data_IF_913770672642
#
_entry.id   IF_913770672642
#
_cell.length_a   1.000
_cell.length_b   1.000
_cell.length_c   1.000
_cell.angle_alpha   90.00
_cell.angle_beta   90.00
_cell.angle_gamma   90.00
#
_symmetry.space_group_name_H-M   'P 1'
#
loop_
_entity.id
_entity.type
_entity.pdbx_description
1 polymer ?
#
# COMPACT_ATOMS: atom_id res chain seq x y z
N UNK A 1 -12.13 1.17 14.08
CA UNK A 1 -11.13 1.71 13.54
C UNK A 1 -11.02 3.29 13.91
N UNK A 2 -10.24 4.38 12.90
CA UNK A 2 -9.75 5.80 12.55
C UNK A 2 -10.89 6.39 12.02
N UNK A 3 -10.76 6.23 10.63
CA UNK A 3 -11.28 6.33 9.60
C UNK A 3 -12.54 5.08 8.86
N UNK A 4 -13.72 5.76 8.75
CA UNK A 4 -15.11 4.88 8.92
C UNK A 4 -15.04 4.53 6.94
N UNK A 5 -14.67 5.64 6.71
CA UNK A 5 -15.13 5.82 5.22
C UNK A 5 -14.77 7.42 4.70
N UNK A 6 -14.76 7.85 3.76
CA UNK A 6 -14.69 8.83 2.63
C UNK A 6 -15.62 9.67 1.64
N UNK A 7 -15.90 10.47 1.49
CA UNK A 7 -16.95 11.39 0.11
C UNK A 7 -15.44 12.18 -1.20
N UNK A 8 -15.79 11.87 -2.14
CA UNK A 8 -15.10 12.60 -3.33
C UNK A 8 -15.53 13.76 -3.87
N UNK A 9 -15.40 15.22 -3.76
CA UNK A 9 -16.36 16.35 -4.15
C UNK A 9 -15.68 16.41 -5.74
N UNK A 10 -15.90 15.91 -6.82
CA UNK A 10 -15.86 15.98 -8.37
C UNK A 10 -15.85 16.91 -9.04
N UNK A 11 -16.20 18.26 -8.29
CA UNK A 11 -17.10 19.56 -9.23
C UNK A 11 -15.91 20.33 -9.36
N UNK A 12 -14.68 19.89 -8.44
CA UNK A 12 -13.65 21.34 -8.34
C UNK A 12 -11.88 20.43 -8.81
N UNK A 13 -12.19 18.85 -9.17
CA UNK A 13 -10.85 18.50 -9.10
C UNK A 13 -10.69 18.84 -10.90
N UNK A 14 -9.49 19.76 -11.20
CA UNK A 14 -8.94 20.02 -12.35
C UNK A 14 -7.43 19.20 -12.57
N UNK A 15 -6.96 18.14 -12.51
CA UNK A 15 -6.27 17.29 -12.36
C UNK A 15 -6.20 15.96 -12.91
N UNK A 16 -5.19 15.46 -13.30
CA UNK A 16 -4.72 13.91 -13.82
C UNK A 16 -5.80 12.96 -13.63
N UNK A 17 -6.07 13.31 -11.68
CA UNK A 17 -6.81 11.95 -11.29
C UNK A 17 -8.15 11.93 -11.92
N UNK A 18 -9.08 13.14 -12.21
CA UNK A 18 -10.30 12.97 -12.86
C UNK A 18 -9.97 11.98 -14.00
N UNK A 19 -9.10 12.04 -14.99
CA UNK A 19 -9.17 10.74 -15.68
C UNK A 19 -8.61 9.33 -15.05
N UNK A 20 -8.54 9.03 -14.11
CA UNK A 20 -8.26 7.28 -13.42
C UNK A 20 -9.82 7.00 -13.39
N UNK A 21 -10.20 6.42 -14.06
CA UNK A 21 -11.77 5.69 -14.10
C UNK A 21 -12.36 4.95 -12.60
N UNK A 22 -10.99 4.33 -12.16
CA UNK A 22 -11.12 3.42 -10.73
C UNK A 22 -11.52 4.36 -10.05
N UNK A 23 -10.74 5.25 -9.76
CA UNK A 23 -11.44 6.87 -8.70
C UNK A 23 -12.10 7.28 -9.26
N UNK A 24 -12.37 7.84 -9.84
CA UNK A 24 -13.76 8.27 -10.44
C UNK A 24 -14.64 7.61 -10.48
N UNK A 25 -15.21 6.48 -10.29
CA UNK A 25 -16.35 5.58 -9.93
C UNK A 25 -16.60 5.72 -8.21
N UNK A 26 -15.66 6.14 -7.67
CA UNK A 26 -16.52 6.37 -6.07
C UNK A 26 -16.48 7.92 -5.95
N UNK A 27 -17.37 7.94 -5.52
CA UNK A 27 -18.59 9.21 -4.90
C UNK A 27 -18.11 9.27 -2.75
N UNK A 28 -18.93 7.88 -2.72
CA UNK A 28 -18.32 7.67 -1.47
C UNK A 28 -17.59 6.67 -0.77
N UNK A 29 -16.87 5.71 0.19
CA UNK A 29 -16.65 4.68 0.16
C UNK A 29 -16.88 4.35 1.83
N UNK A 30 -17.14 3.21 2.43
CA UNK A 30 -16.84 2.69 3.65
C UNK A 30 -16.07 1.73 3.60
N UNK A 31 -15.26 1.93 5.15
CA UNK A 31 -14.47 0.81 5.45
C UNK A 31 -14.85 -0.12 6.60
N UNK A 32 -14.86 -1.09 6.15
CA UNK A 32 -15.74 -1.98 6.79
C UNK A 32 -14.83 -3.20 7.84
N UNK A 33 -13.61 -2.94 7.47
CA UNK A 33 -12.86 -3.96 8.09
C UNK A 33 -11.42 -3.13 9.02
N UNK A 34 -10.95 -3.63 9.50
CA UNK A 34 -9.26 -2.83 10.58
C UNK A 34 -7.99 -2.86 9.23
N UNK A 35 -8.35 -3.65 8.50
CA UNK A 35 -7.10 -4.10 7.36
C UNK A 35 -7.92 -3.81 5.92
N UNK A 36 -7.50 -2.95 5.15
CA UNK A 36 -8.16 -3.03 3.80
C UNK A 36 -7.02 -3.03 3.06
N UNK A 37 -7.08 -3.83 1.87
CA UNK A 37 -6.55 -3.84 0.67
C UNK A 37 -6.75 -3.21 -0.64
N UNK A 38 -6.09 -2.58 -1.48
CA UNK A 38 -6.56 -1.73 -2.59
C UNK A 38 -5.24 -2.88 -3.86
N UNK A 39 -6.19 -3.82 -4.91
CA UNK A 39 -4.81 -4.45 -5.13
C UNK A 39 -5.62 -3.72 -6.95
N UNK A 40 -5.35 -4.54 -7.84
CA UNK A 40 -5.41 -4.30 -9.03
C UNK A 40 -4.01 -3.87 -10.12
N UNK A 41 -3.99 -3.36 -11.24
CA UNK A 41 -2.92 -3.50 -12.20
C UNK A 41 -2.48 -2.41 -12.02
N UNK A 42 -1.19 -1.89 -12.51
CA UNK A 42 -0.20 -0.66 -12.51
C UNK A 42 -0.95 0.38 -13.26
N UNK A 43 -0.82 1.37 -12.59
CA UNK A 43 -1.64 3.07 -12.87
C UNK A 43 -3.16 3.04 -13.16
N UNK A 44 -3.75 1.72 -12.29
CA UNK A 44 -4.69 1.61 -11.76
C UNK A 44 -5.49 2.90 -10.75
N UNK A 45 -4.51 3.79 -9.94
CA UNK A 45 -4.81 4.32 -9.41
C UNK A 45 -4.95 4.24 -7.77
N UNK A 46 -4.70 3.01 -7.16
CA UNK A 46 -4.11 2.00 -5.67
C UNK A 46 -3.50 3.40 -4.63
N UNK A 47 -1.91 3.84 -5.81
CA UNK A 47 -1.06 4.30 -4.79
C UNK A 47 -1.72 5.67 -4.80
N UNK A 48 -2.68 6.66 -5.83
CA UNK A 48 -3.16 7.99 -5.53
C UNK A 48 -4.01 8.29 -4.52
N UNK A 49 -4.80 6.74 -4.97
CA UNK A 49 -5.89 7.39 -3.73
C UNK A 49 -5.40 6.95 -2.37
N UNK A 50 -4.54 5.84 -2.56
CA UNK A 50 -3.84 5.24 -0.79
C UNK A 50 -2.98 6.90 -0.30
N UNK A 51 -2.02 7.77 -1.23
CA UNK A 51 -1.53 8.82 -0.85
C UNK A 51 -2.39 10.29 -0.66
N UNK A 52 -3.48 10.24 -1.37
CA UNK A 52 -4.58 11.38 -0.66
C UNK A 52 -5.27 11.12 0.09
N UNK A 53 -5.32 9.44 1.03
CA UNK A 53 -5.78 9.33 2.07
C UNK A 53 -4.78 9.69 3.08
N UNK A 54 -3.38 9.10 2.86
CA UNK A 54 -1.96 9.51 4.17
C UNK A 54 -2.10 11.10 4.46
N UNK A 55 -2.34 11.89 3.21
CA UNK A 55 -2.15 13.37 2.94
C UNK A 55 -3.49 14.24 3.82
N UNK A 56 -4.74 13.69 3.81
CA UNK A 56 -5.60 14.62 4.35
C UNK A 56 -5.92 13.67 5.72
N UNK A 57 -4.88 13.12 6.57
CA UNK A 57 -4.59 12.58 7.34
C UNK A 57 -3.15 13.71 8.20
N UNK A 58 -2.54 14.44 7.33
CA UNK A 58 -1.42 15.13 7.04
C UNK A 58 -0.40 15.02 7.44
N UNK A 59 0.30 13.16 7.02
CA UNK A 59 1.04 12.71 6.54
C UNK A 59 2.06 13.48 5.78
N UNK A 60 3.13 12.82 5.33
CA UNK A 60 3.97 13.98 4.12
C UNK A 60 3.62 13.08 2.96
N UNK A 61 3.42 13.22 1.83
CA UNK A 61 3.32 12.22 0.40
C UNK A 61 4.54 11.57 0.31
N UNK A 62 5.90 11.82 0.39
CA UNK A 62 6.86 11.00 0.33
C UNK A 62 7.01 9.86 1.84
N UNK A 63 6.04 9.68 2.21
CA UNK A 63 6.38 8.97 3.52
C UNK A 63 6.79 9.91 5.01
N UNK A 64 6.83 8.37 5.94
CA UNK A 64 7.04 9.02 7.25
C UNK A 64 6.01 8.96 8.20
N UNK A 65 6.70 9.45 9.66
CA UNK A 65 5.22 10.31 10.19
C UNK A 65 5.04 11.94 10.09
N UNK A 66 4.49 12.20 10.84
CA UNK A 66 3.73 13.39 10.93
C UNK A 66 4.59 14.71 11.40
N UNK A 67 5.52 14.00 11.80
CA UNK A 67 7.08 15.40 12.07
C UNK A 67 8.12 15.85 11.20
N UNK A 68 7.36 14.60 9.97
CA UNK A 68 8.38 15.02 8.53
C UNK A 68 8.37 16.07 7.66
N UNK A 69 8.27 17.48 8.05
CA UNK A 69 8.13 18.44 7.26
C UNK A 69 9.14 18.96 6.05
N UNK A 70 9.22 17.58 4.92
CA UNK A 70 10.09 17.92 3.95
C UNK A 70 9.06 17.56 2.53
N UNK A 71 9.20 18.27 1.64
CA UNK A 71 8.61 17.94 0.41
C UNK A 71 9.73 18.51 -0.76
N UNK A 72 10.44 17.20 -1.11
CA UNK A 72 11.05 17.08 -2.80
C UNK A 72 10.45 17.43 -3.91
N UNK A 73 9.10 17.38 -3.96
CA UNK A 73 8.60 17.43 -5.28
C UNK A 73 6.99 17.66 -4.77
N UNK A 74 6.57 18.49 -5.39
CA UNK A 74 5.21 18.73 -5.49
C UNK A 74 4.27 18.02 -6.72
N UNK A 75 4.22 17.02 -6.43
CA UNK A 75 4.07 15.82 -7.82
C UNK A 75 2.79 14.96 -7.42
N UNK A 76 2.18 15.78 -5.92
CA UNK A 76 1.45 14.71 -5.83
C UNK A 76 0.06 15.12 -6.38
N UNK A 77 -1.79 14.30 -5.92
CA UNK A 77 -2.50 14.63 -6.81
C UNK A 77 -3.25 16.02 -5.85
N UNK A 78 -4.45 16.85 -6.41
CA UNK A 78 -5.00 17.40 -5.46
C UNK A 78 -6.29 16.86 -5.03
N UNK A 79 -6.57 15.56 -4.94
CA UNK A 79 -7.62 14.67 -4.36
C UNK A 79 -8.05 14.80 -3.05
N UNK A 80 -6.52 14.55 -2.47
CA UNK A 80 -6.48 15.25 -1.05
C UNK A 80 -7.37 16.38 -0.49
N UNK A 81 -7.69 17.23 -1.16
CA UNK A 81 -8.66 18.36 -1.13
C UNK A 81 -9.99 18.47 -1.51
N UNK A 82 -10.02 17.75 -1.91
CA UNK A 82 -11.49 17.31 -2.56
C UNK A 82 -12.07 16.42 -1.63
N UNK A 83 -11.56 15.66 -0.97
CA UNK A 83 -11.68 14.31 -0.07
C UNK A 83 -12.45 14.86 0.99
N UNK A 84 -13.82 14.50 1.46
CA UNK A 84 -14.03 14.24 3.31
C UNK A 84 -13.99 13.07 4.15
N UNK A 85 -12.90 13.29 4.90
CA UNK A 85 -13.13 11.87 6.12
C UNK A 85 -14.04 11.39 7.12
N UNK A 86 -14.44 10.51 6.90
CA UNK A 86 -15.72 10.29 8.19
C UNK A 86 -14.73 9.26 9.16
N UNK A 87 -14.14 10.00 10.19
CA UNK A 87 -13.60 10.04 11.25
C UNK A 87 -14.44 9.07 12.62
N UNK A 88 -14.28 8.15 13.47
CA UNK A 88 -14.65 7.93 14.51
C UNK A 88 -14.29 8.44 15.57
N UNK A 89 -12.70 8.50 15.84
CA UNK A 89 -11.51 8.13 16.79
C UNK A 89 -9.72 8.81 15.94
N UNK A 90 -9.35 9.88 17.15
CA UNK A 90 -7.67 10.49 16.50
C UNK A 90 -7.24 8.85 16.90
N UNK A 91 -5.98 8.50 15.70
CA UNK A 91 -5.21 7.71 16.09
C UNK A 91 -4.32 8.14 17.31
N UNK A 92 -3.17 7.57 17.54
CA UNK A 92 -2.17 7.63 19.30
C UNK A 92 -1.01 8.09 17.75
N UNK A 93 -0.98 6.91 16.91
CA UNK A 93 0.15 6.80 16.00
C UNK A 93 -0.04 6.96 14.86
N UNK A 94 0.33 7.41 13.42
CA UNK A 94 0.17 7.31 12.14
C UNK A 94 1.53 7.02 11.31
N UNK A 95 1.91 6.21 10.37
CA UNK A 95 2.91 6.10 9.55
C UNK A 95 2.19 6.18 8.34
N UNK A 96 2.91 6.58 7.21
CA UNK A 96 2.94 5.87 5.74
C UNK A 96 4.56 5.79 5.42
N UNK A 97 4.32 4.48 4.40
CA UNK A 97 5.37 3.38 4.42
C UNK A 97 5.04 3.61 2.24
N UNK A 98 6.23 4.33 1.75
CA UNK A 98 6.35 3.71 0.19
C UNK A 98 7.25 3.02 -0.02
N UNK A 99 7.34 2.14 -0.55
CA UNK A 99 8.31 1.14 -0.81
C UNK A 99 9.56 2.27 -2.12
N UNK A 100 9.20 3.12 -2.82
CA UNK A 100 10.01 4.10 -3.48
C UNK A 100 10.38 4.68 -2.85
N UNK A 101 10.16 5.26 -2.17
CA UNK A 101 10.57 6.93 -1.00
C UNK A 101 11.19 6.14 0.42
N UNK A 102 11.63 4.87 0.71
CA UNK A 102 11.53 4.23 2.17
C UNK A 102 12.74 4.69 2.39
N UNK A 103 13.68 4.35 1.21
CA UNK A 103 15.48 5.09 1.41
C UNK A 103 15.46 6.29 1.79
N UNK A 104 14.99 6.93 1.36
CA UNK A 104 15.56 8.28 1.30
C UNK A 104 14.83 9.01 3.14
N UNK A 105 14.03 8.07 3.21
CA UNK A 105 12.54 8.53 4.48
C UNK A 105 13.75 8.17 5.54
N UNK A 106 14.63 6.97 5.71
CA UNK A 106 15.14 6.46 6.48
C UNK A 106 16.26 6.68 6.32
N UNK A 107 16.77 7.31 5.58
CA UNK A 107 18.52 8.08 5.71
C UNK A 107 17.99 9.22 6.17
N UNK A 108 16.78 10.19 6.07
CA UNK A 108 16.87 11.50 6.98
C UNK A 108 16.47 10.96 8.55
N UNK A 109 15.40 9.87 8.80
CA UNK A 109 15.11 9.35 10.20
C UNK A 109 16.41 9.12 10.88
N UNK A 110 17.30 8.83 10.68
CA UNK A 110 18.58 8.14 10.87
C UNK A 110 19.54 9.31 11.05
N UNK A 111 19.03 10.77 10.45
CA UNK A 111 20.28 11.92 10.10
C UNK A 111 19.39 12.49 11.38
N UNK A 112 18.10 12.90 11.74
CA UNK A 112 17.02 13.66 12.61
C UNK A 112 17.49 12.93 14.00
N UNK A 113 17.62 11.68 14.38
CA UNK A 113 17.86 10.84 15.69
C UNK A 113 19.34 10.99 15.78
N UNK A 114 20.50 11.06 14.87
CA UNK A 114 21.56 10.91 15.77
C UNK A 114 22.51 10.25 15.82
N UNK A 115 21.83 9.02 15.24
CA UNK A 115 22.18 7.82 15.09
C UNK A 115 22.94 7.64 14.00
N UNK A 116 24.20 7.87 13.98
CA UNK A 116 24.80 7.20 13.26
C UNK A 116 25.14 5.63 13.38
N UNK A 117 24.37 4.80 13.08
CA UNK A 117 24.79 3.70 13.54
C UNK A 117 25.44 2.59 12.12
N UNK A 118 26.81 2.23 12.31
CA UNK A 118 27.53 1.14 11.12
C UNK A 118 26.67 0.23 11.17
N UNK A 119 25.65 -0.22 11.73
CA UNK A 119 24.82 -1.79 11.35
C UNK A 119 23.61 -1.91 10.62
N UNK A 120 23.42 -0.57 9.87
CA UNK A 120 22.52 -0.96 8.97
C UNK A 120 22.90 -1.36 7.47
N UNK A 121 24.37 -0.88 7.41
CA UNK A 121 25.07 -1.14 6.33
C UNK A 121 24.93 -2.80 6.17
N UNK A 122 25.33 -3.37 7.33
CA UNK A 122 25.57 -5.05 6.97
C UNK A 122 24.52 -5.89 6.99
N UNK A 123 22.69 -5.42 7.01
CA UNK A 123 21.32 -5.85 7.01
C UNK A 123 21.24 -5.67 5.53
N UNK A 124 20.81 -7.00 4.77
CA UNK A 124 19.76 -6.70 4.09
C UNK A 124 18.79 -5.71 3.91
N UNK A 125 18.94 -5.20 2.67
CA UNK A 125 17.58 -4.40 2.32
C UNK A 125 16.03 -4.74 2.68
N UNK A 126 16.06 -5.92 2.79
CA UNK A 126 14.46 -6.00 3.45
C UNK A 126 14.58 -6.71 4.63
N UNK A 127 15.45 -6.47 5.08
CA UNK A 127 15.85 -6.92 6.69
C UNK A 127 15.56 -5.73 7.63
N UNK A 128 16.26 -4.37 6.68
CA UNK A 128 16.39 -2.77 7.08
C UNK A 128 14.88 -1.96 7.20
N UNK A 129 13.93 -2.73 6.08
CA UNK A 129 13.04 -2.42 5.92
C UNK A 129 11.95 -2.82 6.93
N UNK A 130 11.77 -4.37 7.20
CA UNK A 130 10.97 -4.83 8.02
C UNK A 130 10.84 -4.37 9.39
N UNK A 131 12.57 -3.87 9.84
CA UNK A 131 12.86 -3.65 10.67
C UNK A 131 12.82 -2.22 11.48
N UNK A 132 12.11 -1.48 10.72
CA UNK A 132 12.02 0.20 10.19
C UNK A 132 10.38 -0.09 10.81
N UNK A 133 9.47 -0.75 9.49
CA UNK A 133 8.50 -0.83 10.29
C UNK A 133 7.58 -1.21 11.71
N UNK A 134 8.86 -2.63 11.88
CA UNK A 134 8.57 -3.31 13.32
C UNK A 134 8.62 -2.06 14.24
N UNK A 135 9.53 -1.12 14.20
CA UNK A 135 9.98 0.26 14.95
C UNK A 135 9.01 1.33 14.94
N UNK A 136 8.20 1.19 14.27
CA UNK A 136 7.22 2.34 13.89
C UNK A 136 5.47 1.94 14.27
N UNK A 137 5.31 0.71 14.20
CA UNK A 137 3.91 0.05 14.72
C UNK A 137 4.04 0.21 16.13
N UNK A 138 2.43 0.77 16.31
CA UNK A 138 2.09 1.04 17.89
C UNK A 138 1.23 0.94 18.19
N UNK A 139 0.49 0.69 19.47
CA UNK A 139 -1.29 0.86 19.71
C UNK A 139 -1.88 1.90 19.51
N UNK A 140 -2.69 1.55 18.60
CA UNK A 140 -3.96 2.64 18.36
C UNK A 140 -3.74 3.56 17.80
N UNK A 141 -2.71 2.46 15.99
CA UNK A 141 -2.24 3.42 15.19
C UNK A 141 -2.50 3.51 13.55
N UNK A 142 -2.79 4.05 12.88
CA UNK A 142 -2.93 4.16 11.46
C UNK A 142 -1.56 4.27 10.94
N UNK A 143 -2.11 2.92 9.29
CA UNK A 143 -0.98 2.96 8.66
C UNK A 143 -1.23 2.85 7.21
N UNK A 144 -0.25 3.69 6.51
CA UNK A 144 -0.67 3.38 4.79
C UNK A 144 0.61 2.54 4.44
N UNK A 145 0.55 1.97 3.82
CA UNK A 145 1.54 0.89 3.48
C UNK A 145 1.29 0.84 1.54
N UNK A 146 2.43 1.62 1.16
CA UNK A 146 2.39 1.65 -0.24
C UNK A 146 3.14 0.65 -0.99
N UNK A 147 3.10 -1.01 -1.34
CA UNK A 147 3.50 -1.64 -2.39
C UNK A 147 4.76 -2.40 -1.09
N UNK A 148 4.68 -2.51 -0.01
CA UNK A 148 5.45 -2.78 0.57
C UNK A 148 6.80 -3.97 0.54
N UNK A 149 5.74 -4.93 -0.10
CA UNK A 149 6.43 -6.13 -1.32
C UNK A 149 7.52 -5.77 -1.67
N UNK A 150 7.71 -4.50 -2.56
CA UNK A 150 8.73 -4.52 -3.39
C UNK A 150 10.26 -4.25 -2.70
N UNK A 151 9.84 -3.97 -1.17
CA UNK A 151 11.23 -4.41 -0.32
C UNK A 151 11.36 -5.43 0.31
N UNK A 152 10.64 -6.26 0.28
CA UNK A 152 10.12 -7.88 0.81
C UNK A 152 10.57 -8.72 -0.09
N UNK A 153 11.05 -10.19 0.60
CA UNK A 153 10.94 -11.66 0.47
C UNK A 153 9.70 -11.75 0.72
N UNK A 154 9.07 -12.92 0.23
CA UNK A 154 8.09 -14.09 0.42
C UNK A 154 8.36 -14.39 1.83
N UNK A 155 9.39 -14.58 2.19
CA UNK A 155 9.04 -14.87 4.27
C UNK A 155 8.90 -13.76 4.95
N UNK A 156 9.05 -12.18 4.70
CA UNK A 156 8.74 -11.02 5.17
C UNK A 156 7.69 -10.68 4.72
N UNK A 157 6.86 -11.23 3.90
CA UNK A 157 5.56 -10.58 3.57
C UNK A 157 5.42 -11.51 4.61
N UNK A 158 4.99 -12.64 4.74
CA UNK A 158 4.41 -13.45 5.69
C UNK A 158 4.46 -13.36 7.49
N UNK A 159 5.98 -12.41 7.35
CA UNK A 159 5.95 -12.09 8.64
C UNK A 159 4.98 -10.81 8.66
N UNK A 160 4.78 -10.20 8.30
CA UNK A 160 4.37 -8.75 7.91
C UNK A 160 2.64 -8.96 8.22
N UNK A 161 2.32 -10.42 7.96
CA UNK A 161 0.67 -10.44 7.83
C UNK A 161 0.61 -11.00 9.55
N UNK A 162 1.54 -11.52 10.02
CA UNK A 162 1.50 -11.36 11.75
C UNK A 162 1.56 -10.78 12.12
N UNK A 163 2.49 -9.63 12.11
CA UNK A 163 2.60 -8.08 12.31
C UNK A 163 1.20 -7.19 12.30
N UNK A 164 0.66 -7.20 11.62
CA UNK A 164 -0.48 -6.91 11.15
C UNK A 164 -1.66 -7.00 11.78
N UNK A 165 -1.52 -8.86 12.30
CA UNK A 165 -2.87 -9.49 13.01
C UNK A 165 -2.22 -8.77 14.52
N UNK A 166 -1.25 -8.80 14.88
CA UNK A 166 -0.79 -8.54 16.67
C UNK A 166 -1.35 -7.03 16.70
N UNK A 167 -1.03 -5.87 15.84
CA UNK A 167 -1.37 -4.41 15.84
C UNK A 167 -2.56 -4.50 15.79
N UNK A 168 -3.28 -5.15 14.91
CA UNK A 168 -5.11 -5.30 14.43
C UNK A 168 -5.79 -5.52 16.02
N UNK A 169 -5.14 -6.58 17.23
CA UNK A 169 -5.22 -6.76 18.50
C UNK A 169 -5.18 -5.70 19.11
N UNK A 170 -4.22 -4.91 19.09
CA UNK A 170 -3.83 -3.43 19.29
C UNK A 170 -4.65 -2.28 19.10
N UNK A 171 -5.72 -2.37 18.70
CA UNK A 171 -7.10 -1.13 17.76
C UNK A 171 -5.86 -0.55 16.91
N UNK A 172 -5.14 -1.16 16.01
CA UNK A 172 -4.47 -0.42 14.57
C UNK A 172 -5.45 -0.44 13.55
N UNK A 173 -5.57 -0.02 12.44
CA UNK A 173 -6.18 0.30 11.07
C UNK A 173 -5.19 0.24 10.40
N UNK A 174 -4.78 -0.57 8.87
CA UNK A 174 -4.11 -0.47 7.79
C UNK A 174 -5.03 -0.14 6.65
N UNK A 175 -4.39 0.52 5.96
CA UNK A 175 -4.84 0.71 4.36
C UNK A 175 -3.93 0.42 3.54
N UNK A 176 -4.01 -0.63 2.59
CA UNK A 176 -2.16 -1.05 1.26
C UNK A 176 -2.71 -1.28 0.54
N UNK A 177 -1.60 -0.57 -0.44
CA UNK A 177 -2.08 -0.96 -2.02
C UNK A 177 -0.76 -1.85 -1.71
N UNK A 178 -1.01 -3.15 -2.60
CA UNK A 178 -0.42 -3.97 -3.06
C UNK A 178 -0.66 -5.21 -4.51
N UNK A 179 0.59 -5.56 -4.90
CA UNK A 179 0.19 -6.72 -6.13
C UNK A 179 0.10 -7.64 -5.64
N UNK A 180 0.97 -8.12 -3.75
CA UNK A 180 1.32 -9.55 -3.74
C UNK A 180 0.22 -10.02 -3.02
N UNK A 181 0.06 -11.59 -3.98
CA UNK A 181 -0.69 -12.72 -3.25
C UNK A 181 -0.37 -13.05 -1.73
N UNK A 182 0.78 -12.93 -1.66
CA UNK A 182 1.09 -13.15 -0.26
C UNK A 182 -0.08 -12.23 0.99
N UNK A 183 0.41 -10.69 0.58
CA UNK A 183 -0.07 -9.95 1.36
C UNK A 183 -1.73 -10.01 1.65
N UNK A 184 -2.65 -10.09 0.25
CA UNK A 184 -3.83 -10.11 0.05
C UNK A 184 -4.40 -11.17 0.43
N UNK A 185 -4.08 -12.18 1.16
CA UNK A 185 -4.23 -13.54 1.50
C UNK A 185 -4.48 -13.43 3.50
N UNK A 186 -4.24 -12.13 4.29
CA UNK A 186 -4.74 -11.84 5.27
C UNK A 186 -6.21 -12.49 5.55
N UNK A 187 -6.33 -12.73 6.98
CA UNK A 187 -7.89 -13.50 6.96
C UNK A 187 -8.57 -11.70 7.53
N UNK A 188 -9.81 -12.07 6.63
CA UNK A 188 -10.59 -11.19 7.23
C UNK A 188 -10.63 -9.70 6.86
N UNK A 189 -9.69 -9.39 5.66
CA UNK A 189 -9.28 -7.86 5.03
C UNK A 189 -10.48 -7.72 4.18
N UNK A 190 -10.94 -6.31 3.91
CA UNK A 190 -11.44 -5.79 3.37
C UNK A 190 -11.01 -5.40 1.87
N UNK A 191 -11.09 -6.27 0.71
CA UNK A 191 -10.13 -6.47 -0.35
C UNK A 191 -10.81 -5.34 -1.67
N UNK A 192 -10.66 -4.34 -2.26
CA UNK A 192 -10.93 -3.40 -2.82
C UNK A 192 -9.55 -3.92 -4.34
N UNK A 193 -10.92 -4.03 -5.68
CA UNK A 193 -9.68 -4.25 -6.75
C UNK A 193 -10.52 -2.61 -7.58
N UNK A 194 -9.32 -2.64 -8.25
CA UNK A 194 -9.01 -1.26 -8.98
C UNK A 194 -9.14 -1.40 -10.56
N UNK A 195 -9.44 -2.60 -10.48
CA UNK A 195 -9.73 -3.21 -12.30
C UNK A 195 -10.71 -2.82 -13.39
N UNK A 196 -10.78 -2.71 -14.15
CA UNK A 196 -11.69 -2.76 -15.38
C UNK A 196 -12.36 -1.31 -14.59
N UNK A 197 -11.23 -0.24 -14.55
CA UNK A 197 -11.76 1.21 -14.34
C UNK A 197 -13.26 1.41 -13.32
N UNK A 198 -13.06 0.49 -12.43
CA UNK A 198 -13.84 0.61 -11.72
C UNK A 198 -13.49 0.38 -9.89
N UNK A 199 -13.98 0.26 -8.57
CA UNK A 199 -13.78 0.56 -7.19
C UNK A 199 -14.50 -0.70 -6.88
N UNK A 200 -14.40 -1.94 -6.68
CA UNK A 200 -15.33 -3.07 -5.99
C UNK A 200 -14.83 -3.87 -5.24
N UNK A 201 -15.57 -4.75 -4.37
CA UNK A 201 -15.15 -5.06 -3.04
C UNK A 201 -15.32 -7.14 -3.66
N UNK A 202 -13.75 -7.44 -3.80
CA UNK A 202 -13.68 -9.21 -3.95
C UNK A 202 -13.24 -9.83 -3.31
N UNK A 203 -13.49 -10.71 -3.21
CA UNK A 203 -12.90 -12.27 -2.64
C UNK A 203 -11.23 -12.25 -2.93
N UNK A 204 -10.41 -12.28 -2.24
CA UNK A 204 -9.20 -13.13 -2.40
C UNK A 204 -8.88 -13.66 -3.19
N UNK A 205 -9.95 -15.08 -3.31
CA UNK A 205 -8.99 -15.87 -4.78
C UNK A 205 -9.62 -15.39 -5.94
N UNK A 206 -10.65 -13.94 -6.19
CA UNK A 206 -10.87 -14.04 -7.38
C UNK A 206 -9.83 -12.40 -7.78
N UNK A 207 -8.98 -12.40 -6.62
CA UNK A 207 -7.90 -11.51 -7.44
C UNK A 207 -7.13 -12.04 -8.49
N UNK A 208 -6.92 -10.78 -9.15
CA UNK A 208 -5.92 -11.39 -10.36
C UNK A 208 -4.50 -12.03 -10.03
N UNK A 209 -4.16 -10.88 -9.12
CA UNK A 209 -2.74 -11.60 -8.57
C UNK A 209 -2.67 -13.29 -8.20
N UNK A 210 -3.57 -13.51 -7.32
CA UNK A 210 -3.53 -14.94 -6.78
C UNK A 210 -4.52 -16.16 -8.41
N UNK A 211 -4.69 -15.87 -9.19
CA UNK A 211 -5.26 -16.56 -9.92
C UNK A 211 -4.08 -16.82 -10.92
N UNK A 212 -3.23 -15.86 -11.32
CA UNK A 212 -2.15 -15.96 -11.79
C UNK A 212 -1.13 -16.34 -11.65
N UNK A 213 -0.29 -16.13 -10.03
CA UNK A 213 0.25 -16.86 -9.39
C UNK A 213 -0.30 -18.35 -9.00
N UNK A 214 -1.25 -19.09 -8.43
CA UNK A 214 -1.85 -20.34 -8.97
C UNK A 214 -1.93 -20.76 -10.02
N UNK A 215 -2.29 -20.52 -11.15
CA UNK A 215 -2.74 -20.56 -12.72
C UNK A 215 -0.91 -21.16 -12.87
N UNK A 216 -0.07 -20.47 -12.37
CA UNK A 216 1.40 -20.44 -13.02
C UNK A 216 2.04 -21.51 -12.00
N UNK A 217 1.68 -21.35 -10.26
CA UNK A 217 2.29 -22.96 -10.02
C UNK A 217 1.37 -24.13 -10.57
N UNK A 218 0.05 -24.08 -10.45
CA UNK A 218 -0.35 -25.65 -11.01
C UNK A 218 0.03 -25.73 -12.16
N UNK A 219 0.46 -25.13 -13.44
CA UNK A 219 0.72 -25.41 -14.26
C UNK A 219 1.97 -25.51 -14.55
N UNK A 220 3.10 -25.58 -13.87
CA UNK A 220 4.66 -24.84 -14.11
C UNK A 220 4.82 -25.40 -15.47
N UNK A 221 5.27 -26.73 -15.54
CA UNK A 221 5.51 -27.63 -16.58
C UNK A 221 4.96 -27.08 -17.92
N UNK A 222 3.91 -26.64 -17.67
CA UNK A 222 3.00 -26.02 -19.36
C UNK A 222 3.95 -24.95 -19.84
N UNK A 223 3.76 -23.97 -19.21
CA UNK A 223 4.18 -22.49 -18.86
C UNK A 223 5.86 -22.57 -19.44
N UNK A 224 6.55 -23.84 -18.68
CA UNK A 224 7.86 -23.70 -19.28
C UNK A 224 8.22 -23.76 -20.51
N UNK A 225 7.52 -25.31 -21.11
CA UNK A 225 7.23 -25.81 -22.20
C UNK A 225 6.70 -24.94 -23.28
N UNK A 226 5.64 -23.96 -23.11
CA UNK A 226 5.45 -22.93 -24.15
C UNK A 226 6.53 -22.05 -24.07
N UNK A 227 6.88 -21.17 -22.91
CA UNK A 227 8.49 -20.10 -23.29
C UNK A 227 9.66 -21.05 -24.07
N UNK A 228 9.72 -22.10 -24.24
CA UNK A 228 11.07 -22.85 -25.16
C UNK A 228 10.22 -23.00 -26.38
N UNK A 229 9.12 -23.66 -26.74
CA UNK A 229 8.82 -23.65 -27.70
C UNK A 229 8.36 -22.56 -28.89
N UNK A 230 8.05 -21.01 -27.66
CA UNK A 230 7.68 -20.04 -28.94
C UNK A 230 9.04 -18.96 -29.01
N UNK A 231 10.47 -19.52 -27.99
CA UNK A 231 11.90 -18.79 -28.54
C UNK A 231 12.19 -19.54 -29.49
N UNK A 232 12.02 -20.41 -29.60
CA UNK A 232 12.30 -21.24 -30.96
C UNK A 232 11.77 -20.70 -32.44
N UNK A 233 11.06 -20.09 -32.45
CA UNK A 233 9.82 -19.36 -33.48
C UNK A 233 10.23 -17.81 -33.66
N UNK A 234 11.22 -16.95 -33.24
CA UNK A 234 11.96 -15.71 -33.50
C UNK A 234 10.65 -14.79 -33.51
N UNK A 235 9.97 -14.46 -32.64
CA UNK A 235 9.40 -13.10 -32.76
C UNK A 235 9.51 -12.54 -31.32
N UNK A 236 10.55 -11.24 -30.74
CA UNK A 236 10.68 -10.42 -30.36
C UNK A 236 11.20 -9.39 -31.22
#
# INVERSE_FOLDING_TARGET
MFINGFDILWDEIDDYVADIKSIRSIDQFMFNKPVTFFCGENGSGKSTLLEALAIKNGLNPEGGTRNYDFSTYDSYSSLHKHMSLWRSRKPDWMYFLRAESFYNVATKEMEYRGIFSERYHDQSHGQSFFSVLMKQTNKNGLYFLDEPEAALSCQNQLALLYLIEECVKQNCQFIIATHSPILLGFPNAQILSFDDGKVEEVDYKSTSSYQTMKLFLDRYDYFVKDIQENNEGGIL
#
